data_IF_173102902947
#
_entry.id   IF_173102902947
#
_cell.length_a   1.000
_cell.length_b   1.000
_cell.length_c   1.000
_cell.angle_alpha   90.00
_cell.angle_beta   90.00
_cell.angle_gamma   90.00
#
_symmetry.space_group_name_H-M   'P 1'
#
loop_
_entity.id
_entity.type
_entity.pdbx_description
1 polymer ?
#
# COMPACT_ATOMS: atom_id res chain seq x y z
N UNK A 1 21.60 -10.94 -8.52
CA UNK A 1 20.51 -11.71 -7.33
C UNK A 1 19.43 -10.91 -7.90
N UNK A 2 18.45 -11.42 -8.29
CA UNK A 2 16.89 -11.11 -8.13
C UNK A 2 16.87 -10.56 -6.62
N UNK A 3 16.57 -9.33 -6.71
CA UNK A 3 15.68 -8.88 -5.37
C UNK A 3 14.51 -8.90 -5.88
N UNK A 4 14.00 -9.57 -4.86
CA UNK A 4 12.49 -9.57 -5.36
C UNK A 4 11.78 -8.59 -5.26
N UNK A 5 11.12 -7.73 -6.16
CA UNK A 5 10.52 -6.51 -5.73
C UNK A 5 8.83 -6.77 -5.32
N UNK A 6 8.46 -7.72 -5.39
CA UNK A 6 6.83 -8.05 -4.95
C UNK A 6 7.47 -9.51 -3.89
N UNK A 7 6.59 -9.67 -2.68
CA UNK A 7 6.49 -10.29 -2.03
C UNK A 7 4.74 -10.98 -1.97
N UNK A 8 5.12 -12.17 -1.74
CA UNK A 8 3.22 -12.51 -1.89
C UNK A 8 3.59 -13.36 -0.11
N UNK A 9 2.54 -13.46 -0.07
CA UNK A 9 2.24 -14.67 1.58
C UNK A 9 1.79 -15.69 0.38
N UNK A 10 1.94 -17.28 1.68
CA UNK A 10 1.89 -18.27 1.14
C UNK A 10 0.41 -18.72 0.60
N UNK A 11 -0.51 -18.00 0.45
CA UNK A 11 -2.17 -18.03 -0.53
C UNK A 11 -1.43 -17.54 -1.95
N UNK A 12 -0.34 -16.59 -2.03
CA UNK A 12 -0.58 -16.05 -3.36
C UNK A 12 -0.93 -14.83 -3.21
N UNK A 13 -0.96 -14.13 -2.31
CA UNK A 13 -1.83 -12.70 -2.28
C UNK A 13 -0.08 -11.44 -2.23
N UNK A 14 -0.58 -10.48 -3.31
CA UNK A 14 0.58 -9.49 -2.95
C UNK A 14 0.74 -8.90 -1.55
N UNK A 15 1.59 -8.82 -0.79
CA UNK A 15 1.55 -8.57 0.75
C UNK A 15 2.29 -6.47 0.45
N UNK A 16 3.72 -6.76 -0.46
CA UNK A 16 4.64 -5.69 -0.54
C UNK A 16 4.93 -5.71 -1.87
N UNK A 17 5.04 -4.49 -2.37
CA UNK A 17 5.68 -4.24 -3.46
C UNK A 17 7.15 -3.25 -2.93
N UNK A 18 7.94 -3.61 -2.79
CA UNK A 18 9.02 -2.99 -2.56
C UNK A 18 9.22 -1.51 -3.55
N UNK A 19 8.74 -1.77 -5.33
CA UNK A 19 9.19 -0.74 -6.03
C UNK A 19 8.38 0.71 -5.67
N UNK A 20 7.63 0.84 -4.92
CA UNK A 20 6.82 1.87 -4.27
C UNK A 20 6.45 1.67 -3.02
N UNK A 21 7.37 1.06 -2.83
CA UNK A 21 6.73 1.07 -0.84
C UNK A 21 5.25 0.86 -0.35
N UNK A 22 4.94 -0.29 -1.46
CA UNK A 22 3.51 -0.27 -0.67
C UNK A 22 3.53 -1.91 0.05
N UNK A 23 2.45 -1.44 1.04
CA UNK A 23 1.89 -2.84 1.44
C UNK A 23 0.64 -2.99 1.67
N UNK A 24 0.38 -4.28 1.41
CA UNK A 24 -1.63 -4.40 1.38
C UNK A 24 -1.54 -5.57 2.81
N UNK A 25 -2.97 -5.36 3.42
CA UNK A 25 -3.41 -5.99 4.25
C UNK A 25 -4.89 -6.75 4.06
N UNK A 26 -4.54 -8.24 4.31
CA UNK A 26 -6.02 -8.41 3.99
C UNK A 26 -6.73 -8.86 5.66
N UNK A 27 -8.07 -9.41 5.24
CA UNK A 27 -8.91 -10.13 6.59
C UNK A 27 -8.48 -11.57 6.25
N UNK A 28 -9.05 -11.73 7.32
CA UNK A 28 -9.49 -13.56 7.55
C UNK A 28 -10.29 -14.29 6.18
N UNK A 29 -10.69 -13.56 5.50
CA UNK A 29 -11.32 -13.75 3.99
C UNK A 29 -10.26 -14.02 2.81
N UNK A 30 -9.48 -13.54 2.97
CA UNK A 30 -8.52 -12.92 2.12
C UNK A 30 -8.83 -11.73 1.14
N UNK A 31 -9.83 -10.63 1.74
CA UNK A 31 -9.91 -9.69 1.04
C UNK A 31 -9.14 -8.35 1.28
N UNK A 32 -8.54 -7.36 0.31
CA UNK A 32 -7.52 -6.70 0.66
C UNK A 32 -8.30 -5.60 1.48
N UNK A 33 -7.59 -5.51 2.72
CA UNK A 33 -8.67 -4.24 3.56
C UNK A 33 -7.72 -2.94 3.65
N UNK A 34 -6.36 -3.39 3.80
CA UNK A 34 -5.71 -1.70 4.08
C UNK A 34 -4.13 -2.03 2.54
N UNK A 35 -4.41 -0.71 2.17
CA UNK A 35 -3.09 -0.31 1.24
C UNK A 35 -2.50 0.55 2.27
N UNK A 36 -1.31 0.81 2.33
CA UNK A 36 -0.30 1.68 2.91
C UNK A 36 1.08 2.20 2.00
N UNK A 37 1.09 3.14 1.41
CA UNK A 37 2.36 3.49 0.06
C UNK A 37 3.15 4.56 1.68
N UNK A 38 4.25 4.48 1.66
CA UNK A 38 5.21 5.32 2.48
C UNK A 38 6.27 6.28 0.92
N UNK A 39 5.76 7.09 0.34
CA UNK A 39 6.89 8.25 0.02
C UNK A 39 8.09 8.09 0.71
N UNK A 40 9.21 7.70 0.52
CA UNK A 40 10.15 7.92 1.02
C UNK A 40 10.63 9.22 0.40
N UNK A 41 10.72 9.90 1.50
CA UNK A 41 11.62 11.40 0.95
C UNK A 41 13.04 10.98 0.44
N UNK A 42 12.89 11.80 -0.44
CA UNK A 42 14.47 11.52 -1.19
C UNK A 42 15.45 12.26 -0.29
N UNK A 43 16.25 11.38 0.45
CA UNK A 43 17.35 12.34 0.64
C UNK A 43 18.39 11.74 0.56
N UNK A 44 18.56 12.72 -1.08
CA UNK A 44 19.74 13.20 -1.56
C UNK A 44 18.60 13.78 -2.92
N UNK A 45 18.57 14.72 -3.18
CA UNK A 45 18.83 15.85 -3.88
C UNK A 45 18.12 17.25 -3.72
N UNK A 46 18.40 18.63 -3.69
CA UNK A 46 17.89 19.50 -4.01
C UNK A 46 17.26 20.58 -3.54
N UNK A 47 16.66 21.55 -3.14
CA UNK A 47 15.48 22.49 -2.63
C UNK A 47 15.15 22.91 -3.89
N UNK A 48 14.29 22.38 -4.89
CA UNK A 48 13.47 23.42 -5.74
C UNK A 48 11.91 22.96 -5.50
N UNK A 49 11.14 23.85 -4.75
CA UNK A 49 9.67 23.74 -4.51
C UNK A 49 8.81 22.66 -4.71
N UNK A 50 8.00 23.07 -3.57
CA UNK A 50 6.75 22.48 -3.31
C UNK A 50 6.67 21.11 -3.69
N UNK A 51 6.15 20.52 -2.41
CA UNK A 51 4.93 19.86 -2.14
C UNK A 51 5.38 18.97 -0.83
N UNK A 52 4.45 19.22 0.34
CA UNK A 52 4.47 18.15 1.83
C UNK A 52 5.71 16.91 1.96
N UNK A 53 6.60 17.61 2.65
CA UNK A 53 7.43 16.72 3.97
C UNK A 53 6.38 15.20 4.55
N UNK A 54 6.59 14.36 3.75
CA UNK A 54 5.98 12.71 4.20
C UNK A 54 4.55 12.35 3.80
N UNK A 55 3.95 12.72 2.56
CA UNK A 55 2.59 12.41 2.73
C UNK A 55 2.57 10.72 2.57
N UNK A 56 2.18 9.83 3.46
CA UNK A 56 1.99 8.60 3.98
C UNK A 56 0.41 8.08 3.44
N UNK A 57 0.12 7.30 1.95
CA UNK A 57 -0.66 7.20 1.48
C UNK A 57 -1.34 6.23 2.17
N UNK A 58 -2.88 5.92 2.73
CA UNK A 58 -3.55 4.75 3.26
C UNK A 58 -4.48 4.88 2.21
N UNK A 59 -5.17 3.67 1.81
CA UNK A 59 -6.37 3.28 1.76
C UNK A 59 -7.14 2.16 2.34
N UNK A 60 -8.18 2.49 2.50
CA UNK A 60 -8.52 1.34 3.59
C UNK A 60 -10.55 1.12 2.29
N UNK A 61 -10.42 -0.89 2.59
CA UNK A 61 -11.65 -1.03 2.24
C UNK A 61 -12.57 -1.43 2.87
N UNK A 62 -13.82 -1.53 2.47
CA UNK A 62 -14.83 -2.24 3.22
C UNK A 62 -15.91 -3.21 2.38
N UNK A 63 -15.85 -4.56 3.04
CA UNK A 63 -17.02 -5.50 2.10
C UNK A 63 -17.78 -5.77 2.81
N UNK A 64 -18.84 -6.13 1.92
CA UNK A 64 -19.82 -7.11 2.44
C UNK A 64 -20.01 -8.46 3.26
N UNK A 65 -20.81 -9.45 3.59
CA UNK A 65 -20.71 -10.37 4.08
C UNK A 65 -20.56 -11.22 2.15
N UNK A 66 -20.94 -10.75 1.42
CA UNK A 66 -20.92 -12.01 0.12
C UNK A 66 -19.81 -11.16 -0.70
N UNK A 67 -18.77 -10.79 0.07
CA UNK A 67 -17.74 -10.20 -0.91
C UNK A 67 -17.70 -8.57 -1.58
N UNK A 68 -18.44 -8.68 -1.71
CA UNK A 68 -18.98 -7.44 -2.43
C UNK A 68 -18.47 -5.70 -1.67
N UNK A 69 -17.38 -5.12 -2.61
CA UNK A 69 -17.16 -4.03 -1.60
C UNK A 69 -18.12 -2.60 -1.39
N UNK A 70 -18.33 -2.22 -0.66
CA UNK A 70 -19.10 -1.23 0.44
C UNK A 70 -18.44 -0.22 -0.01
N UNK A 71 -17.32 0.13 0.76
CA UNK A 71 -16.52 1.20 0.83
C UNK A 71 -15.22 1.21 0.40
N UNK A 72 -14.18 2.80 0.17
CA UNK A 72 -13.08 2.82 -0.19
C UNK A 72 -13.04 4.44 0.52
N UNK A 73 -11.89 4.22 1.04
CA UNK A 73 -11.42 5.22 1.98
C UNK A 73 -9.95 6.00 1.43
N UNK A 74 -9.80 7.13 1.46
CA UNK A 74 -8.58 7.24 0.84
C UNK A 74 -8.45 8.35 2.23
N UNK A 75 -7.09 8.12 2.58
CA UNK A 75 -6.14 9.04 3.77
C UNK A 75 -4.45 9.52 3.21
N UNK A 76 -4.56 10.87 3.52
CA UNK A 76 -3.47 11.44 2.66
C UNK A 76 -2.95 12.29 3.66
#
# INVERSE_FOLDING_TARGET
MLDSTFVYDSEGNLIEDKSKNLKISYDWRGMPVEFRMETKADKELQPTRSCSRGDSLMLTMAYDGSGRRVSKTRFR
#
